data_IF_290448821573
#
_entry.id   IF_290448821573
#
_cell.length_a   1.000
_cell.length_b   1.000
_cell.length_c   1.000
_cell.angle_alpha   90.00
_cell.angle_beta   90.00
_cell.angle_gamma   90.00
#
_symmetry.space_group_name_H-M   'P 1'
#
loop_
_entity.id
_entity.type
_entity.pdbx_description
1 polymer ?
#
# COMPACT_ATOMS: atom_id res chain seq x y z
N UNK A 1 -24.50 -8.06 -17.19
CA UNK A 1 -22.85 -8.22 -17.10
C UNK A 1 -22.69 -8.17 -15.51
N UNK A 2 -22.51 -9.57 -14.84
CA UNK A 2 -22.65 -9.87 -13.62
C UNK A 2 -21.24 -8.58 -13.28
N UNK A 3 -21.22 -8.21 -12.33
CA UNK A 3 -20.30 -7.03 -12.07
C UNK A 3 -19.59 -8.63 -10.78
N UNK A 4 -18.16 -8.54 -11.30
CA UNK A 4 -17.57 -9.63 -10.44
C UNK A 4 -17.02 -8.93 -9.47
N UNK A 5 -17.08 -9.37 -8.11
CA UNK A 5 -17.06 -8.90 -6.73
C UNK A 5 -15.63 -9.06 -6.39
N UNK A 6 -15.05 -7.46 -6.05
CA UNK A 6 -13.34 -7.47 -6.24
C UNK A 6 -13.33 -7.23 -4.90
N UNK A 7 -12.06 -7.88 -3.72
CA UNK A 7 -11.99 -7.64 -2.74
C UNK A 7 -10.92 -6.92 -2.77
N UNK A 8 -10.19 -5.65 -2.26
CA UNK A 8 -9.00 -5.34 -1.61
C UNK A 8 -9.20 -5.21 0.05
N UNK A 9 -7.68 -5.43 0.43
CA UNK A 9 -7.46 -5.48 1.59
C UNK A 9 -6.60 -4.30 1.73
N UNK A 10 -6.97 -2.97 2.61
CA UNK A 10 -6.58 -1.80 3.21
C UNK A 10 -5.47 -2.35 4.71
N UNK A 11 -4.11 -1.85 4.75
CA UNK A 11 -3.59 -2.71 6.07
C UNK A 11 -3.38 -1.16 6.89
N UNK A 12 -4.37 -0.77 8.02
CA UNK A 12 -4.71 -0.34 8.52
C UNK A 12 -3.98 -0.33 10.23
N UNK A 13 -3.30 -1.25 10.44
CA UNK A 13 -3.43 -2.16 11.96
C UNK A 13 -1.62 -1.05 12.31
N UNK A 14 -1.15 -0.29 11.81
CA UNK A 14 0.19 0.40 12.07
C UNK A 14 0.35 1.32 12.96
N UNK A 15 1.19 1.42 13.84
CA UNK A 15 1.26 2.33 15.23
C UNK A 15 1.87 3.34 14.55
N UNK A 16 2.43 3.72 13.53
CA UNK A 16 2.47 5.02 12.26
C UNK A 16 3.80 5.98 13.07
N UNK A 17 5.02 5.46 13.69
CA UNK A 17 5.73 5.96 14.76
C UNK A 17 6.82 7.01 13.79
N UNK A 18 6.85 6.94 12.96
CA UNK A 18 6.84 8.22 12.22
C UNK A 18 6.34 9.28 12.41
N UNK A 19 5.06 9.22 13.01
CA UNK A 19 4.47 10.29 12.68
C UNK A 19 4.31 11.21 13.80
N UNK A 20 5.16 11.03 15.00
CA UNK A 20 5.80 11.72 16.04
C UNK A 20 3.98 11.66 16.78
N UNK A 21 4.22 13.09 17.29
CA UNK A 21 2.46 13.50 18.50
C UNK A 21 1.33 12.59 17.48
N UNK A 22 1.19 13.27 15.90
CA UNK A 22 0.40 12.51 15.32
C UNK A 22 0.03 11.15 15.40
N UNK A 23 0.97 10.54 15.11
CA UNK A 23 0.86 9.45 15.26
C UNK A 23 0.27 8.44 17.22
N UNK A 24 0.27 9.41 18.14
CA UNK A 24 0.14 9.18 19.14
C UNK A 24 -1.44 9.11 19.30
N UNK A 25 -1.84 10.16 18.72
CA UNK A 25 -3.31 10.37 18.66
C UNK A 25 -4.35 9.92 17.68
N UNK A 26 -3.51 9.55 16.30
CA UNK A 26 -4.34 9.25 15.09
C UNK A 26 -3.88 8.08 14.88
N UNK A 27 -4.65 7.30 13.98
CA UNK A 27 -3.55 6.03 13.13
C UNK A 27 -3.40 6.83 11.91
N UNK A 28 -2.28 6.10 11.41
CA UNK A 28 -2.05 6.86 9.47
C UNK A 28 -3.58 7.27 8.75
N UNK A 29 -4.09 6.18 8.83
CA UNK A 29 -4.93 6.35 7.95
C UNK A 29 -6.26 7.41 8.19
N UNK A 30 -6.22 7.88 9.34
CA UNK A 30 -7.14 9.18 9.66
C UNK A 30 -6.78 10.35 9.49
N UNK A 31 -5.24 10.64 9.09
CA UNK A 31 -4.71 11.62 8.63
C UNK A 31 -5.08 12.53 8.04
N UNK A 32 -5.79 13.57 7.98
CA UNK A 32 -6.24 14.74 7.40
C UNK A 32 -5.32 14.81 6.31
N UNK A 33 -5.59 14.97 5.02
CA UNK A 33 -5.22 15.97 3.85
C UNK A 33 -6.15 16.62 3.41
N UNK A 34 -5.85 17.75 2.62
CA UNK A 34 -6.88 18.58 2.22
C UNK A 34 -8.65 18.79 3.06
N UNK A 35 -8.70 18.42 4.31
CA UNK A 35 -10.13 18.12 5.13
C UNK A 35 -10.68 16.79 4.94
N UNK A 36 -10.01 16.41 4.53
CA UNK A 36 -10.50 14.23 4.23
C UNK A 36 -9.29 13.45 4.72
N UNK A 37 -9.62 12.34 5.68
CA UNK A 37 -8.93 11.40 5.88
C UNK A 37 -8.35 10.83 4.90
N UNK A 38 -7.34 10.13 4.72
CA UNK A 38 -6.56 9.24 3.90
C UNK A 38 -7.13 8.35 3.46
N UNK A 39 -7.76 7.59 4.33
CA UNK A 39 -8.47 6.30 4.00
C UNK A 39 -9.97 6.31 2.91
N UNK A 40 -10.13 7.77 3.27
CA UNK A 40 -11.67 8.02 2.60
C UNK A 40 -11.19 8.40 0.96
N UNK A 41 -9.45 9.05 0.61
CA UNK A 41 -9.62 9.11 -0.75
C UNK A 41 -9.32 7.50 -1.16
N UNK A 42 -8.59 6.72 -0.33
CA UNK A 42 -8.04 5.25 -1.10
C UNK A 42 -9.50 4.29 -1.64
N UNK A 43 -10.65 4.76 -0.73
CA UNK A 43 -11.59 4.53 -0.63
C UNK A 43 -12.72 4.46 -1.97
N UNK A 44 -12.85 5.85 -1.74
CA UNK A 44 -13.29 6.47 -3.40
C UNK A 44 -12.59 6.07 -4.34
N UNK A 45 -11.57 5.94 -4.75
CA UNK A 45 -10.20 5.79 -6.20
C UNK A 45 -10.68 3.67 -6.05
N UNK A 46 -10.53 3.02 -5.10
CA UNK A 46 -11.56 2.07 -4.80
C UNK A 46 -12.71 1.68 -5.41
N UNK A 47 -13.79 2.57 -5.11
CA UNK A 47 -15.47 2.69 -5.28
C UNK A 47 -15.30 2.80 -7.08
N UNK A 48 -14.72 4.06 -7.22
CA UNK A 48 -14.03 4.42 -9.12
C UNK A 48 -13.88 3.22 -9.62
N UNK A 49 -12.52 2.39 -9.12
CA UNK A 49 -11.80 0.96 -9.83
C UNK A 49 -13.06 0.21 -9.72
N UNK A 50 -14.28 0.19 -9.42
CA UNK A 50 -15.24 -1.29 -9.35
C UNK A 50 -15.02 -2.27 -7.77
N UNK A 51 -14.07 -1.87 -6.96
CA UNK A 51 -14.02 -2.57 -5.90
C UNK A 51 -14.98 -2.38 -5.04
N UNK A 52 -15.75 -3.90 -4.53
CA UNK A 52 -17.50 -3.76 -3.66
C UNK A 52 -17.56 -4.09 -2.57
N UNK A 53 -16.08 -4.76 -1.94
CA UNK A 53 -15.63 -5.51 -0.68
C UNK A 53 -14.36 -4.95 -0.52
N UNK A 54 -14.22 -4.39 1.22
CA UNK A 54 -13.23 -4.04 1.52
C UNK A 54 -12.52 -4.62 3.04
N UNK A 55 -11.56 -5.34 3.10
CA UNK A 55 -11.45 -5.71 4.19
C UNK A 55 -10.46 -4.87 5.17
N UNK A 56 -10.27 -3.89 5.97
CA UNK A 56 -9.33 -3.15 7.16
C UNK A 56 -8.60 -3.37 7.95
N UNK A 57 -7.98 -4.83 7.98
CA UNK A 57 -6.98 -5.40 9.04
C UNK A 57 -6.48 -4.36 10.15
N UNK A 58 -7.30 -4.21 11.09
CA UNK A 58 -6.79 -3.22 12.22
C UNK A 58 -6.02 -3.78 13.17
N UNK A 59 -5.55 -3.24 13.87
CA UNK A 59 -4.73 -3.01 15.32
C UNK A 59 -4.42 -1.42 15.94
N UNK A 60 -3.15 -0.89 15.85
CA UNK A 60 -3.24 0.61 16.82
C UNK A 60 -4.28 1.43 16.57
N UNK A 61 -5.26 1.44 17.39
CA UNK A 61 -6.54 2.27 17.57
C UNK A 61 -7.16 2.14 16.68
N UNK A 62 -7.51 0.56 15.93
CA UNK A 62 -8.20 -0.05 14.98
C UNK A 62 -9.75 0.57 15.37
N UNK A 63 -10.51 0.94 16.84
CA UNK A 63 -11.96 1.24 17.07
C UNK A 63 -12.23 3.05 16.57
N UNK A 64 -10.87 3.56 16.31
CA UNK A 64 -11.03 4.81 15.50
C UNK A 64 -11.48 4.52 14.15
N UNK A 65 -10.59 3.94 13.12
CA UNK A 65 -11.13 3.28 12.40
C UNK A 65 -12.75 3.22 11.73
N UNK A 66 -12.63 1.81 12.76
CA UNK A 66 -13.99 1.44 12.87
C UNK A 66 -15.00 2.20 12.65
N UNK A 67 -15.51 3.36 13.98
CA UNK A 67 -16.50 4.62 13.86
C UNK A 67 -16.20 5.37 12.86
N UNK A 68 -14.87 5.41 12.33
CA UNK A 68 -15.38 6.58 11.24
C UNK A 68 -15.44 5.89 9.65
N UNK A 69 -15.50 4.80 9.32
CA UNK A 69 -16.03 3.90 8.79
C UNK A 69 -17.85 3.57 8.85
N UNK A 70 -17.96 2.99 10.09
CA UNK A 70 -19.17 3.57 10.51
C UNK A 70 -20.06 4.95 10.41
N UNK A 71 -19.75 5.85 10.85
CA UNK A 71 -20.20 7.26 10.77
C UNK A 71 -19.94 7.74 9.10
N UNK A 72 -19.08 7.26 8.41
CA UNK A 72 -19.24 7.68 6.79
C UNK A 72 -20.05 6.99 6.24
N UNK A 73 -20.91 5.94 6.38
CA UNK A 73 -21.71 5.25 5.46
C UNK A 73 -20.98 5.29 3.82
N UNK A 74 -20.09 4.66 3.57
CA UNK A 74 -19.62 4.53 2.32
C UNK A 74 -20.71 3.17 1.51
N UNK A 75 -20.73 3.57 -0.16
CA UNK A 75 -21.67 2.87 -0.62
C UNK A 75 -20.85 1.28 -1.10
N UNK A 76 -20.19 0.68 -0.07
CA UNK A 76 -19.91 -0.43 -0.10
C UNK A 76 -19.50 -1.46 0.69
N UNK A 77 -19.55 -3.01 0.79
CA UNK A 77 -19.35 -3.43 2.11
C UNK A 77 -18.14 -3.14 2.90
N UNK A 78 -18.03 -2.56 4.17
CA UNK A 78 -16.48 -2.58 4.23
C UNK A 78 -16.43 -3.43 5.91
N UNK A 79 -15.37 -4.61 6.44
CA UNK A 79 -15.23 -5.37 7.23
C UNK A 79 -14.06 -4.60 8.17
N UNK A 80 -14.07 -4.17 9.07
CA UNK A 80 -12.94 -3.78 10.43
C UNK A 80 -12.58 -4.80 10.59
N UNK A 81 -11.88 -5.76 10.81
CA UNK A 81 -11.42 -6.90 11.94
C UNK A 81 -9.71 -6.47 12.62
N UNK A 82 -9.88 -6.45 13.87
CA UNK A 82 -9.23 -7.16 14.98
C UNK A 82 -8.11 -7.95 14.57
N UNK A 83 -6.81 -7.59 13.91
CA UNK A 83 -5.62 -8.22 14.18
C UNK A 83 -4.48 -8.57 14.87
N UNK A 84 -4.90 -7.56 15.76
CA UNK A 84 -3.73 -7.29 17.02
C UNK A 84 -2.79 -6.31 17.33
N UNK A 85 -2.75 -5.54 18.25
CA UNK A 85 -1.83 -4.21 18.01
C UNK A 85 -0.49 -4.59 17.21
N UNK A 86 -0.07 -5.81 18.11
CA UNK A 86 1.41 -6.37 17.65
C UNK A 86 1.79 -6.79 16.38
N UNK A 87 0.56 -7.18 15.97
CA UNK A 87 0.54 -8.03 14.86
C UNK A 87 1.49 -7.75 13.33
N UNK A 88 2.41 -8.54 12.97
CA UNK A 88 2.85 -7.81 11.55
C UNK A 88 2.51 -8.26 10.29
N UNK A 89 2.90 -7.77 9.17
CA UNK A 89 1.68 -7.60 8.08
C UNK A 89 1.18 -9.06 7.96
N UNK A 90 2.26 -10.41 7.53
CA UNK A 90 2.02 -11.64 7.36
C UNK A 90 0.88 -11.84 8.45
N UNK A 91 0.96 -11.85 9.75
CA UNK A 91 -0.03 -12.40 10.72
C UNK A 91 -1.65 -11.54 10.34
N UNK A 92 -1.38 -10.32 10.02
CA UNK A 92 -2.88 -9.81 9.45
C UNK A 92 -3.19 -11.05 8.78
N UNK A 93 -2.68 -10.36 7.75
CA UNK A 93 -3.05 -11.40 6.59
C UNK A 93 -3.52 -12.89 6.75
N UNK A 94 -2.89 -13.54 7.32
CA UNK A 94 -3.53 -14.74 7.83
C UNK A 94 -4.29 -14.69 8.38
N UNK A 95 -4.86 -13.81 9.60
CA UNK A 95 -5.93 -14.20 9.94
C UNK A 95 -6.86 -13.38 9.16
N UNK A 96 -7.44 -12.79 8.22
CA UNK A 96 -8.62 -12.16 7.54
C UNK A 96 -8.41 -13.37 6.12
N UNK A 97 -7.87 -13.99 5.87
CA UNK A 97 -7.36 -14.59 4.39
C UNK A 97 -8.52 -15.63 4.00
N UNK A 98 -9.50 -16.48 5.05
CA UNK A 98 -10.43 -16.87 5.32
C UNK A 98 -11.71 -15.88 4.59
N UNK A 99 -11.85 -15.00 5.25
CA UNK A 99 -12.73 -14.08 4.91
C UNK A 99 -12.35 -13.20 2.72
N UNK A 100 -11.32 -13.28 1.83
CA UNK A 100 -11.67 -13.44 0.86
C UNK A 100 -11.83 -14.70 0.17
N UNK A 101 -12.28 -13.80 -1.10
CA UNK A 101 -13.57 -14.99 -1.65
C UNK A 101 -13.13 -15.34 -2.91
N UNK A 102 -12.61 -14.21 -3.43
CA UNK A 102 -12.10 -13.51 -4.76
C UNK A 102 -10.53 -14.89 -5.35
N UNK A 103 -10.37 -15.12 -6.12
CA UNK A 103 -8.97 -15.69 -6.55
C UNK A 103 -8.11 -14.69 -6.43
N UNK A 104 -8.36 -13.46 -6.95
CA UNK A 104 -7.70 -12.44 -7.00
C UNK A 104 -7.97 -11.17 -5.74
N UNK A 105 -6.83 -10.74 -4.86
CA UNK A 105 -7.03 -9.88 -3.96
C UNK A 105 -5.99 -8.35 -4.28
N UNK A 106 -6.50 -7.36 -4.39
CA UNK A 106 -5.81 -6.24 -4.35
C UNK A 106 -5.65 -5.77 -2.73
N UNK A 107 -4.01 -5.74 -2.48
CA UNK A 107 -3.69 -5.30 -1.19
C UNK A 107 -2.56 -4.30 -1.19
N UNK A 108 -3.46 -3.09 -0.13
CA UNK A 108 -2.63 -2.08 -0.22
C UNK A 108 -2.48 -1.10 0.86
N UNK A 109 -1.79 -0.24 0.82
CA UNK A 109 -0.91 0.32 2.53
C UNK A 109 -1.94 1.09 2.60
N UNK A 110 -2.68 1.62 3.56
CA UNK A 110 -3.84 2.17 4.46
C UNK A 110 -3.05 3.91 4.84
N UNK A 111 -1.92 4.63 3.70
CA UNK A 111 -1.46 5.48 3.83
C UNK A 111 -0.93 5.81 2.66
N UNK A 112 -1.27 5.11 1.09
CA UNK A 112 -0.50 5.75 -0.07
C UNK A 112 -1.87 5.87 -0.45
N UNK A 113 -1.76 6.60 -1.64
CA UNK A 113 -3.19 7.52 -2.51
C UNK A 113 -2.29 6.88 -3.42
N UNK A 114 -3.04 6.77 -4.66
CA UNK A 114 -2.82 6.80 -6.19
C UNK A 114 -3.32 7.29 -7.23
N UNK A 115 -3.48 7.64 -8.33
CA UNK A 115 -3.86 8.53 -9.25
C UNK A 115 -3.46 7.36 -10.63
N UNK A 116 -4.06 6.20 -10.48
CA UNK A 116 -3.97 4.93 -11.47
C UNK A 116 -5.02 4.47 -11.47
N UNK A 117 -5.27 3.96 -13.48
CA UNK A 117 -6.19 2.98 -13.22
C UNK A 117 -5.83 1.60 -12.56
N UNK A 118 -6.25 1.38 -11.55
CA UNK A 118 -6.57 -0.28 -10.76
C UNK A 118 -7.21 -0.59 -11.58
N UNK A 119 -8.29 -0.26 -12.28
CA UNK A 119 -9.15 -1.13 -12.78
C UNK A 119 -8.37 -1.94 -13.68
N UNK A 120 -7.67 -1.47 -14.88
CA UNK A 120 -6.68 -1.81 -15.83
C UNK A 120 -5.80 -2.83 -15.06
N UNK A 121 -5.05 -2.60 -14.43
CA UNK A 121 -3.95 -3.24 -13.84
C UNK A 121 -4.26 -4.52 -13.05
N UNK A 122 -5.64 -4.45 -12.63
CA UNK A 122 -6.74 -5.57 -12.74
C UNK A 122 -6.56 -6.56 -12.97
N UNK A 123 -7.32 -6.22 -14.46
CA UNK A 123 -7.81 -6.94 -15.30
C UNK A 123 -6.83 -7.48 -16.07
N UNK A 124 -5.31 -6.62 -16.13
CA UNK A 124 -4.47 -7.28 -16.95
C UNK A 124 -3.71 -8.56 -15.99
N UNK A 125 -3.92 -8.77 -14.36
CA UNK A 125 -3.23 -9.72 -14.06
C UNK A 125 -4.51 -10.73 -13.74
N UNK A 126 -5.55 -10.47 -13.83
CA UNK A 126 -6.55 -11.83 -14.00
C UNK A 126 -6.17 -11.94 -15.40
N UNK A 127 -6.08 -11.55 -16.09
CA UNK A 127 -6.10 -12.16 -17.65
C UNK A 127 -4.73 -12.93 -17.82
N UNK A 128 -3.93 -12.21 -17.32
CA UNK A 128 -2.29 -13.08 -17.66
C UNK A 128 -2.13 -14.08 -16.39
N UNK A 129 -2.97 -14.25 -15.43
CA UNK A 129 -3.18 -15.33 -14.55
C UNK A 129 -1.60 -15.23 -13.68
N UNK A 130 -1.67 -13.72 -13.37
CA UNK A 130 -0.30 -13.51 -12.61
C UNK A 130 -0.06 -14.06 -11.12
N UNK A 131 0.63 -14.71 -10.46
CA UNK A 131 0.34 -14.95 -9.02
C UNK A 131 0.64 -13.63 -8.39
N UNK A 132 1.41 -12.52 -8.17
CA UNK A 132 1.65 -11.36 -7.72
C UNK A 132 2.17 -10.43 -8.61
N UNK A 133 1.73 -9.26 -9.15
CA UNK A 133 1.69 -8.01 -9.36
C UNK A 133 1.86 -6.57 -8.24
N UNK A 134 3.08 -6.19 -8.33
CA UNK A 134 3.58 -4.76 -7.55
C UNK A 134 3.33 -3.83 -8.40
N UNK A 135 2.75 -2.62 -7.63
CA UNK A 135 3.27 -1.27 -8.26
C UNK A 135 4.31 -0.85 -7.60
N UNK A 136 5.76 -0.32 -8.57
CA UNK A 136 6.84 0.13 -8.78
C UNK A 136 7.06 1.33 -8.73
N UNK A 137 7.86 2.27 -8.29
CA UNK A 137 8.49 3.34 -9.31
C UNK A 137 9.78 3.18 -9.43
N UNK A 138 10.41 4.31 -9.90
CA UNK A 138 12.23 4.31 -10.10
C UNK A 138 12.78 4.42 -8.25
N UNK A 139 13.85 4.54 -8.44
CA UNK A 139 14.84 4.94 -6.86
C UNK A 139 15.42 5.70 -7.51
N UNK A 140 15.05 7.10 -6.94
CA UNK A 140 15.34 8.61 -7.12
C UNK A 140 16.05 9.18 -5.93
N UNK A 141 17.53 8.97 -5.99
CA UNK A 141 18.60 10.06 -4.71
C UNK A 141 18.15 11.28 -4.48
N UNK A 142 17.45 11.99 -3.58
CA UNK A 142 17.56 13.28 -4.14
C UNK A 142 18.89 14.09 -3.53
N UNK A 143 20.08 13.47 -3.16
CA UNK A 143 20.98 14.61 -2.23
C UNK A 143 22.05 14.49 -3.16
N UNK A 144 22.74 15.28 -3.31
CA UNK A 144 24.02 15.37 -4.20
C UNK A 144 25.37 14.03 -3.82
N UNK A 145 25.71 13.67 -5.08
CA UNK A 145 26.47 12.24 -4.43
C UNK A 145 27.76 12.76 -4.99
N UNK A 146 28.77 12.27 -4.52
CA UNK A 146 30.22 12.66 -4.71
C UNK A 146 30.82 11.57 -5.27
N UNK A 147 31.43 11.08 -6.26
CA UNK A 147 32.26 9.95 -7.15
C UNK A 147 33.70 10.13 -6.17
N UNK A 148 34.54 9.60 -5.86
CA UNK A 148 36.01 9.61 -5.02
C UNK A 148 36.74 8.44 -5.31
N UNK A 149 37.79 9.17 -6.00
CA UNK A 149 38.88 8.11 -6.68
C UNK A 149 39.97 8.44 -6.38
N UNK A 150 40.78 7.74 -5.44
CA UNK A 150 42.37 8.10 -5.26
C UNK A 150 42.34 9.51 -4.25
N UNK A 151 41.38 9.46 -3.50
CA UNK A 151 41.16 10.36 -2.07
C UNK A 151 40.79 11.68 -3.57
N UNK A 152 40.44 11.75 -4.52
CA UNK A 152 40.40 12.78 -5.38
C UNK A 152 38.88 12.76 -5.41
N UNK A 153 37.59 14.16 -5.62
CA UNK A 153 36.82 13.97 -6.24
C UNK A 153 36.77 13.98 -7.52
N UNK A 154 36.25 13.09 -8.19
CA UNK A 154 36.11 12.88 -9.29
C UNK A 154 34.47 13.66 -10.29
N UNK A 155 33.51 13.26 -9.38
CA UNK A 155 32.48 13.56 -10.11
C UNK A 155 31.57 14.00 -8.88
N UNK A 156 30.59 15.01 -8.97
CA UNK A 156 29.35 15.36 -8.15
C UNK A 156 27.96 15.21 -9.15
N UNK A 157 27.34 14.74 -9.05
CA UNK A 157 25.47 14.23 -9.30
C UNK A 157 24.69 14.85 -8.40
N UNK A 158 23.84 15.13 -8.99
CA UNK A 158 22.29 14.84 -7.97
C UNK A 158 21.13 14.72 -8.95
N UNK A 159 20.45 13.84 -7.85
CA UNK A 159 18.90 13.28 -8.71
C UNK A 159 19.60 12.02 -9.31
N UNK A 160 20.21 10.96 -8.95
CA UNK A 160 20.67 9.63 -9.36
C UNK A 160 19.73 8.86 -9.32
N UNK A 161 19.35 8.25 -10.48
CA UNK A 161 18.40 7.02 -10.93
C UNK A 161 19.18 6.09 -10.43
N UNK A 162 18.53 5.04 -9.51
CA UNK A 162 19.45 3.80 -9.00
C UNK A 162 18.28 2.67 -10.13
N UNK A 163 18.74 2.18 -11.52
CA UNK A 163 18.51 1.06 -11.81
C UNK A 163 18.49 0.33 -11.61
N UNK A 164 20.00 -0.49 -10.75
CA UNK A 164 20.18 -1.76 -10.54
C UNK A 164 20.46 -2.50 -9.38
N UNK A 165 20.53 -3.11 -8.80
CA UNK A 165 20.49 -3.83 -7.73
C UNK A 165 21.67 -4.54 -7.91
N UNK A 166 22.93 -4.70 -6.98
CA UNK A 166 24.13 -6.03 -6.72
C UNK A 166 23.98 -6.86 -6.22
N UNK A 167 23.25 -8.49 -5.73
CA UNK A 167 23.21 -9.28 -4.78
C UNK A 167 24.52 -9.77 -4.72
N UNK A 168 25.31 -9.67 -3.35
CA UNK A 168 26.50 -11.11 -3.59
C UNK A 168 27.43 -10.74 -4.79
N UNK A 169 28.11 -9.31 -5.51
CA UNK A 169 28.84 -9.78 -6.21
C UNK A 169 28.40 -10.33 -7.97
N UNK A 170 27.51 -11.54 -8.00
CA UNK A 170 27.16 -12.44 -8.89
C UNK A 170 25.96 -11.84 -9.71
N UNK A 171 25.38 -11.56 -9.10
CA UNK A 171 23.71 -11.43 -9.92
C UNK A 171 23.44 -9.79 -9.99
N UNK A 172 23.03 -9.02 -11.36
CA UNK A 172 22.60 -7.94 -11.37
C UNK A 172 21.00 -7.93 -11.27
N UNK A 173 20.43 -7.04 -10.33
CA UNK A 173 18.17 -6.87 -10.99
C UNK A 173 18.11 -5.37 -11.17
N UNK A 174 17.12 -5.12 -11.99
CA UNK A 174 16.48 -4.47 -12.09
C UNK A 174 16.22 -3.70 -10.37
N UNK A 175 16.40 -2.45 -10.27
CA UNK A 175 15.62 -1.99 -8.84
C UNK A 175 14.96 -0.87 -8.84
N UNK A 176 13.78 -1.36 -8.29
CA UNK A 176 12.46 -0.14 -7.79
C UNK A 176 11.85 -0.39 -6.46
N UNK A 177 11.26 0.97 -6.36
CA UNK A 177 10.82 1.27 -4.56
C UNK A 177 9.14 0.64 -5.34
N UNK A 178 9.00 -0.22 -3.69
CA UNK A 178 7.38 -0.87 -3.40
C UNK A 178 6.71 0.47 -3.45
N UNK A 179 5.96 0.65 -4.21
CA UNK A 179 4.84 1.79 -3.69
C UNK A 179 3.35 1.61 -2.82
N UNK A 180 3.60 0.25 -2.28
CA UNK A 180 2.20 0.24 -1.43
C UNK A 180 0.96 -0.70 -1.66
N UNK A 181 1.27 -0.73 -3.39
CA UNK A 181 0.16 -1.63 -3.95
C UNK A 181 0.70 -2.99 -4.61
N UNK A 182 -0.18 -3.99 -4.41
CA UNK A 182 -0.29 -5.72 -4.98
C UNK A 182 -1.41 -6.05 -5.09
N UNK A 183 -1.46 -6.52 -6.37
CA UNK A 183 -2.30 -7.95 -6.62
C UNK A 183 -2.00 -8.65 -6.37
N UNK A 184 -2.45 -10.25 -5.87
CA UNK A 184 -2.40 -11.24 -5.28
C UNK A 184 -3.25 -12.39 -5.52
N UNK A 185 -3.07 -13.64 -6.41
CA UNK A 185 -3.64 -14.71 -6.82
C UNK A 185 -3.59 -15.78 -5.33
#
# INVERSE_FOLDING_TARGET
MSTEDRTAIILCGGKGSRLGILGKKLPKSLVQVQKKEIIWYIINILIKNRFNHLILPTGYKGNLIKHYIKKNKFKLKIECIDTGKNSNIGSRIAKIIKKVKNDNVLLLNGDAIFDLNINSIYQNHSNKKFDLTFLSSEITYQYGTIGVENEKIKDFKRDLVYDSLSIRKSKKYKAYNYCGMSIIR
#
